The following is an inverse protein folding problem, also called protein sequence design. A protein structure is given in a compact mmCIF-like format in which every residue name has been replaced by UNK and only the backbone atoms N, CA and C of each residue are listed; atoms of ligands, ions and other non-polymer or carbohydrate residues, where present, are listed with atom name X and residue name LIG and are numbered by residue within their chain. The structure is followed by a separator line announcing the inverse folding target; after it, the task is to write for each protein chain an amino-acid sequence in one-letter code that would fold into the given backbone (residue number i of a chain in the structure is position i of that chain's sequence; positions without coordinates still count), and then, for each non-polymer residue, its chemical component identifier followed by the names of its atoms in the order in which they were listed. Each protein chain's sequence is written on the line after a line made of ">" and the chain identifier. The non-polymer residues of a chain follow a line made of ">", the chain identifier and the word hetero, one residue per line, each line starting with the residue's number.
data_IF_569540632494
#
_entry.id   IF_569540632494
#
_cell.length_a   1.000
_cell.length_b   1.000
_cell.length_c   1.000
_cell.angle_alpha   90.00
_cell.angle_beta   90.00
_cell.angle_gamma   90.00
#
_symmetry.space_group_name_H-M   'P 1'
#
loop_
_entity.id
_entity.type
_entity.pdbx_description
1 polymer ?
#
# COMPACT_ATOMS: atom_id res chain seq x y z
N UNK A 1 60.91 12.98 -4.32
CA UNK A 1 59.55 12.97 -3.63
C UNK A 1 58.63 12.09 -4.18
N UNK A 2 58.25 11.26 -2.95
CA UNK A 2 56.93 10.05 -3.19
C UNK A 2 56.08 10.28 -2.43
N UNK A 3 54.56 10.50 -2.74
CA UNK A 3 53.56 10.60 -1.98
C UNK A 3 53.31 9.18 -1.55
N UNK A 4 53.34 9.08 -0.28
CA UNK A 4 52.54 8.06 0.72
C UNK A 4 51.20 7.49 0.44
N UNK A 5 51.06 5.93 0.56
CA UNK A 5 50.06 5.49 0.39
C UNK A 5 49.15 5.55 1.57
N UNK A 6 48.09 6.45 1.97
CA UNK A 6 47.51 6.60 3.30
C UNK A 6 46.18 5.45 2.66
N UNK A 7 46.35 3.98 3.89
CA UNK A 7 45.43 3.51 4.11
C UNK A 7 44.58 3.47 4.74
N UNK A 8 43.28 3.84 3.90
CA UNK A 8 42.02 4.19 4.63
C UNK A 8 41.62 2.88 5.09
N UNK A 9 41.46 2.88 6.57
CA UNK A 9 40.83 1.54 7.09
C UNK A 9 39.34 1.28 7.19
N UNK A 10 39.14 1.21 5.88
CA UNK A 10 37.75 1.03 5.41
C UNK A 10 37.31 -0.48 5.55
N UNK A 11 36.48 -0.52 7.42
CA UNK A 11 36.26 -1.91 7.73
C UNK A 11 35.07 -2.12 6.24
N UNK A 12 35.15 -3.26 5.87
CA UNK A 12 34.63 -3.93 4.76
C UNK A 12 33.25 -4.66 5.58
N UNK A 13 32.29 -3.73 5.33
CA UNK A 13 30.63 -3.72 5.92
C UNK A 13 30.66 -5.16 5.42
N UNK A 14 30.19 -6.09 5.25
CA UNK A 14 29.50 -7.65 5.15
C UNK A 14 28.37 -7.04 4.16
N UNK A 15 28.21 -6.70 3.09
CA UNK A 15 26.91 -6.90 2.25
C UNK A 15 26.44 -7.96 2.02
N UNK A 16 25.79 -9.09 3.34
CA UNK A 16 25.16 -10.03 2.82
C UNK A 16 24.23 -9.79 1.77
N UNK A 17 24.61 -10.68 0.98
CA UNK A 17 23.71 -10.34 -0.73
C UNK A 17 22.98 -11.74 -0.66
N UNK A 18 22.28 -11.65 0.14
CA UNK A 18 20.73 -12.66 0.16
C UNK A 18 20.20 -12.67 -1.40
N UNK A 19 20.63 -13.54 -2.31
CA UNK A 19 19.83 -13.83 -3.41
C UNK A 19 18.01 -13.61 -3.14
N UNK A 20 17.62 -12.70 -3.52
CA UNK A 20 16.30 -12.58 -3.33
C UNK A 20 15.47 -13.76 -4.78
N UNK A 21 15.12 -14.33 -4.03
CA UNK A 21 14.18 -15.89 -5.23
C UNK A 21 12.63 -14.74 -5.36
N UNK A 22 12.28 -14.81 -6.01
CA UNK A 22 11.00 -14.19 -6.55
C UNK A 22 9.86 -15.29 -6.29
N UNK A 23 8.96 -15.21 -5.04
CA UNK A 23 7.85 -15.82 -5.30
C UNK A 23 6.95 -16.56 -6.24
N UNK A 24 6.94 -17.50 -6.24
CA UNK A 24 5.62 -18.34 -7.65
C UNK A 24 4.67 -17.54 -7.88
N UNK A 25 4.07 -17.89 -8.79
CA UNK A 25 2.60 -17.12 -8.70
C UNK A 25 1.40 -17.48 -8.06
N UNK A 26 1.85 -18.87 -7.92
CA UNK A 26 0.70 -19.24 -6.65
C UNK A 26 0.84 -18.46 -5.01
N UNK A 27 2.63 -18.31 -5.01
CA UNK A 27 2.74 -17.71 -3.44
C UNK A 27 2.17 -15.97 -3.78
N UNK A 28 2.53 -15.48 -4.81
CA UNK A 28 1.69 -14.29 -5.09
C UNK A 28 0.53 -13.93 -4.70
N UNK A 29 -0.46 -15.42 -5.66
CA UNK A 29 -2.27 -14.99 -5.33
C UNK A 29 -2.20 -15.39 -3.57
N UNK A 30 -1.41 -16.11 -3.07
CA UNK A 30 -1.57 -16.04 -1.70
C UNK A 30 -1.57 -15.00 -0.30
N UNK A 31 -0.40 -14.48 -1.02
CA UNK A 31 0.24 -12.92 -0.18
C UNK A 31 -0.44 -12.02 -0.82
N UNK A 32 -1.31 -12.23 -1.74
CA UNK A 32 -1.68 -10.43 -1.71
C UNK A 32 -3.55 -10.77 -2.43
N UNK A 33 -3.94 -12.03 -2.74
CA UNK A 33 -5.21 -12.34 -2.30
C UNK A 33 -6.45 -11.64 -1.83
N UNK A 34 -5.62 -11.64 -0.23
CA UNK A 34 -6.35 -11.27 0.66
C UNK A 34 -6.52 -9.15 0.19
N UNK A 35 -5.73 -8.95 0.17
CA UNK A 35 -5.27 -7.28 0.13
C UNK A 35 -6.58 -6.69 -0.68
N UNK A 36 -6.31 -7.86 -2.08
CA UNK A 36 -7.08 -7.58 -3.90
C UNK A 36 -9.11 -7.86 -3.08
N UNK A 37 -8.98 -9.08 -1.88
CA UNK A 37 -10.32 -8.99 -2.16
C UNK A 37 -10.92 -8.31 -1.16
N UNK A 38 -9.87 -7.31 -0.02
CA UNK A 38 -10.45 -6.59 0.66
C UNK A 38 -10.99 -4.68 -0.50
N UNK A 39 -10.09 -5.04 -1.24
CA UNK A 39 -10.36 -4.05 -2.03
C UNK A 39 -11.64 -3.86 -3.51
N UNK A 40 -11.63 -5.06 -3.48
CA UNK A 40 -12.65 -5.62 -5.04
C UNK A 40 -14.19 -5.83 -4.22
N UNK A 41 -13.81 -6.11 -3.22
CA UNK A 41 -14.92 -6.40 -2.12
C UNK A 41 -15.31 -5.60 -1.06
N UNK A 42 -15.31 -4.91 -0.97
CA UNK A 42 -15.57 -3.46 0.10
C UNK A 42 -16.85 -3.87 1.03
N UNK A 43 -16.39 -3.98 2.50
CA UNK A 43 -17.86 -4.01 2.94
C UNK A 43 -18.60 -3.07 2.60
N UNK A 44 -20.11 -3.46 2.37
CA UNK A 44 -21.20 -2.50 2.41
C UNK A 44 -20.56 -1.14 3.08
N UNK A 45 -20.35 -0.27 2.82
CA UNK A 45 -19.99 0.70 3.86
C UNK A 45 -21.31 1.24 4.74
N UNK A 46 -21.06 1.19 6.27
CA UNK A 46 -21.64 1.24 7.36
C UNK A 46 -22.46 2.63 7.28
N UNK A 47 -22.57 3.23 6.08
CA UNK A 47 -22.81 4.83 6.06
C UNK A 47 -24.27 5.32 5.34
N UNK A 48 -24.95 4.26 4.90
CA UNK A 48 -25.84 4.66 3.56
C UNK A 48 -26.26 6.38 4.22
N UNK A 49 -25.92 7.11 5.11
CA UNK A 49 -26.44 8.76 5.63
C UNK A 49 -26.80 8.75 4.76
N UNK A 50 -25.69 9.27 3.50
CA UNK A 50 -25.42 9.96 2.53
C UNK A 50 -26.92 10.04 1.42
N UNK A 51 -27.60 9.16 1.37
CA UNK A 51 -28.89 9.26 0.62
C UNK A 51 -30.18 9.74 1.61
N UNK A 52 -30.01 9.29 2.45
CA UNK A 52 -31.01 10.07 3.50
C UNK A 52 -31.15 11.28 4.01
N UNK A 53 -29.92 11.92 3.56
CA UNK A 53 -29.86 13.62 4.30
C UNK A 53 -30.05 14.64 2.84
N UNK A 54 -30.19 13.69 1.99
CA UNK A 54 -30.64 14.90 0.40
C UNK A 54 -32.47 14.09 0.62
N UNK A 55 -32.87 13.54 0.86
CA UNK A 55 -34.54 13.39 0.83
C UNK A 55 -35.40 14.62 1.55
N UNK A 56 -34.66 15.77 2.58
CA UNK A 56 -35.63 16.46 3.19
C UNK A 56 -35.50 17.67 2.87
N UNK A 57 -34.47 17.55 1.88
CA UNK A 57 -33.89 18.77 1.15
C UNK A 57 -35.07 19.57 -0.17
N UNK A 58 -36.03 18.54 -0.33
CA UNK A 58 -36.94 18.11 -1.87
C UNK A 58 -38.07 18.77 -0.82
N UNK A 59 -38.37 18.36 0.27
CA UNK A 59 -39.60 18.48 1.55
C UNK A 59 -39.96 19.96 1.83
N UNK A 60 -38.87 20.57 1.54
CA UNK A 60 -38.83 22.10 2.21
C UNK A 60 -38.72 23.05 1.45
N UNK A 61 -38.87 23.00 -0.19
CA UNK A 61 -38.93 23.96 -1.02
C UNK A 61 -40.34 23.71 -1.53
N UNK A 62 -41.36 24.65 -1.14
CA UNK A 62 -42.73 25.02 -1.41
C UNK A 62 -42.90 25.21 -2.90
N UNK A 63 -43.18 24.38 -3.90
CA UNK A 63 -43.39 24.64 -4.85
C UNK A 63 -45.00 25.82 -4.94
N UNK A 64 -44.21 26.77 -5.76
CA UNK A 64 -45.40 28.39 -5.66
C UNK A 64 -46.39 27.99 -6.68
#
# INVERSE_FOLDING_TARGET
>A
MTPGTISSGLMKKSSSSTSYVPPSRNDWDLLFQPLFNKLLNPPPSVDNQAAEVIAPIVEVIPQV
#
